data_IF_537305671174
#
_entry.id   IF_537305671174
#
_cell.length_a   1.000
_cell.length_b   1.000
_cell.length_c   1.000
_cell.angle_alpha   90.00
_cell.angle_beta   90.00
_cell.angle_gamma   90.00
#
_symmetry.space_group_name_H-M   'P 1'
#
loop_
_entity.id
_entity.type
_entity.pdbx_description
1 polymer ?
#
# COMPACT_ATOMS: atom_id res chain seq x y z
N UNK A 1 5.77 -14.31 -25.52
CA UNK A 1 6.48 -15.24 -24.62
C UNK A 1 5.04 -15.07 -24.07
N UNK A 2 4.24 -16.67 -23.23
CA UNK A 2 3.47 -16.50 -22.01
C UNK A 2 3.67 -16.45 -20.55
N UNK A 3 3.27 -16.03 -20.07
CA UNK A 3 3.84 -16.08 -18.72
C UNK A 3 4.64 -16.96 -18.07
N UNK A 4 3.39 -18.10 -18.03
CA UNK A 4 4.13 -19.55 -18.16
C UNK A 4 5.85 -19.87 -18.16
N UNK A 5 6.17 -19.36 -19.34
CA UNK A 5 7.30 -19.90 -20.27
C UNK A 5 8.01 -18.64 -19.07
N UNK A 6 7.96 -17.85 -19.03
CA UNK A 6 8.50 -16.26 -18.27
C UNK A 6 8.78 -17.10 -17.01
N UNK A 7 7.73 -17.75 -15.86
CA UNK A 7 8.23 -18.54 -14.64
C UNK A 7 9.21 -20.08 -14.95
N UNK A 8 8.87 -20.64 -15.99
CA UNK A 8 9.73 -21.63 -16.26
C UNK A 8 11.95 -21.04 -16.47
N UNK A 9 11.52 -20.19 -17.15
CA UNK A 9 12.89 -19.54 -17.54
C UNK A 9 13.10 -18.88 -16.56
N UNK A 10 13.04 -18.26 -15.51
CA UNK A 10 13.19 -17.71 -14.14
C UNK A 10 13.76 -18.73 -13.00
N UNK A 11 13.09 -19.92 -12.51
CA UNK A 11 13.41 -20.96 -12.46
C UNK A 11 14.98 -22.01 -12.44
N UNK A 12 14.90 -21.46 -14.11
CA UNK A 12 15.92 -21.82 -14.33
C UNK A 12 17.20 -21.05 -14.62
N UNK A 13 17.05 -19.79 -14.79
CA UNK A 13 17.98 -19.02 -15.26
C UNK A 13 18.10 -17.18 -14.71
N UNK A 14 17.52 -17.13 -13.18
CA UNK A 14 16.87 -15.95 -12.56
C UNK A 14 18.24 -14.79 -13.16
N UNK A 15 19.10 -14.77 -13.64
CA UNK A 15 19.79 -13.32 -13.88
C UNK A 15 19.22 -13.11 -16.22
N UNK A 16 18.38 -14.04 -16.15
CA UNK A 16 17.82 -13.65 -17.46
C UNK A 16 16.98 -12.75 -17.38
N UNK A 17 16.51 -12.33 -16.32
CA UNK A 17 14.97 -11.09 -16.06
C UNK A 17 15.51 -9.91 -16.54
N UNK A 18 14.85 -9.58 -17.79
CA UNK A 18 14.81 -7.83 -18.04
C UNK A 18 14.03 -6.82 -16.95
N UNK A 19 15.22 -5.60 -17.58
CA UNK A 19 13.79 -4.66 -16.14
C UNK A 19 12.59 -4.43 -16.50
N UNK A 20 12.44 -4.82 -17.50
CA UNK A 20 10.43 -4.91 -18.11
C UNK A 20 9.81 -6.00 -17.47
N UNK A 21 10.64 -7.23 -17.40
CA UNK A 21 9.89 -8.28 -16.67
C UNK A 21 10.09 -8.20 -15.18
N UNK A 22 10.88 -7.33 -14.85
CA UNK A 22 10.51 -7.23 -13.26
C UNK A 22 9.89 -6.25 -13.37
N UNK A 23 9.46 -5.17 -13.70
CA UNK A 23 8.67 -4.11 -14.02
C UNK A 23 7.18 -4.75 -13.76
N UNK A 24 6.69 -5.93 -14.92
CA UNK A 24 5.63 -6.73 -15.01
C UNK A 24 4.78 -7.84 -13.75
N UNK A 25 6.22 -8.34 -13.42
CA UNK A 25 5.85 -9.52 -12.30
C UNK A 25 5.52 -9.00 -11.17
N UNK A 26 6.45 -7.45 -10.78
CA UNK A 26 6.49 -6.84 -9.27
C UNK A 26 4.95 -5.95 -9.32
N UNK A 27 3.98 -5.71 -10.35
CA UNK A 27 3.45 -4.67 -10.59
C UNK A 27 3.79 -4.03 -10.50
N UNK A 28 4.76 -3.14 -11.10
CA UNK A 28 5.06 -1.88 -10.93
C UNK A 28 4.72 -0.74 -12.28
N UNK A 29 4.25 0.31 -12.20
CA UNK A 29 3.97 1.18 -13.21
C UNK A 29 5.23 1.25 -14.31
N UNK A 30 5.17 1.48 -15.16
CA UNK A 30 6.23 1.78 -16.34
C UNK A 30 7.27 2.78 -15.21
N UNK A 31 8.74 2.61 -16.00
CA UNK A 31 10.10 3.32 -15.69
C UNK A 31 9.53 4.81 -15.28
N UNK A 32 8.83 5.44 -16.91
CA UNK A 32 8.49 6.80 -16.71
C UNK A 32 7.80 7.59 -15.67
N UNK A 33 6.31 6.30 -15.36
CA UNK A 33 5.78 6.97 -14.58
C UNK A 33 6.00 6.96 -13.42
N UNK A 34 6.54 5.93 -13.15
CA UNK A 34 7.68 5.53 -11.69
C UNK A 34 7.99 6.40 -10.90
N UNK A 35 9.03 7.14 -12.27
CA UNK A 35 10.07 8.50 -11.89
C UNK A 35 9.22 9.92 -12.09
N UNK A 36 8.01 9.98 -12.39
CA UNK A 36 7.51 11.10 -12.40
C UNK A 36 6.24 11.39 -11.51
N UNK A 37 5.79 10.02 -10.44
CA UNK A 37 5.22 9.84 -9.35
C UNK A 37 6.15 9.90 -8.01
N UNK A 38 7.42 9.16 -8.55
CA UNK A 38 8.40 9.85 -7.17
C UNK A 38 8.61 11.17 -7.47
N UNK A 39 8.72 11.52 -7.85
CA UNK A 39 9.43 13.28 -8.40
C UNK A 39 8.05 14.09 -7.39
N UNK A 40 7.15 13.83 -7.64
CA UNK A 40 6.04 13.99 -7.53
C UNK A 40 5.74 14.71 -5.70
N UNK A 41 5.95 13.46 -5.40
CA UNK A 41 5.59 12.56 -4.30
C UNK A 41 6.89 13.15 -3.15
N UNK A 42 8.18 13.60 -3.43
CA UNK A 42 9.42 13.29 -2.75
C UNK A 42 10.89 13.91 -3.22
N UNK A 43 11.89 14.13 -3.25
CA UNK A 43 12.82 14.98 -3.84
C UNK A 43 13.90 14.05 -4.04
N UNK A 44 13.66 12.94 -3.05
CA UNK A 44 14.60 11.32 -2.82
C UNK A 44 14.34 10.67 -4.30
N UNK A 45 15.45 10.12 -4.52
CA UNK A 45 15.97 8.74 -5.23
C UNK A 45 15.11 7.97 -5.09
N UNK A 46 14.50 6.84 -6.03
CA UNK A 46 13.79 5.75 -5.57
C UNK A 46 14.33 4.52 -4.80
N UNK A 47 15.85 4.61 -4.74
CA UNK A 47 16.52 3.54 -3.60
C UNK A 47 16.59 4.59 -2.20
N UNK A 48 17.04 5.41 -1.92
CA UNK A 48 16.82 6.62 -0.97
C UNK A 48 15.70 6.48 -0.51
N UNK A 49 14.50 6.61 -0.94
CA UNK A 49 12.70 6.36 -0.40
C UNK A 49 12.99 5.22 -0.15
N UNK A 50 13.15 3.68 -0.86
CA UNK A 50 12.68 2.53 0.00
C UNK A 50 13.88 2.59 1.08
N UNK A 51 15.01 3.09 0.85
CA UNK A 51 15.97 2.83 2.14
C UNK A 51 15.58 3.41 3.41
N UNK A 52 14.66 5.06 3.09
CA UNK A 52 14.32 5.32 4.24
C UNK A 52 12.85 4.77 4.84
N UNK A 53 11.93 4.03 3.99
CA UNK A 53 11.11 3.82 4.91
C UNK A 53 11.16 1.93 5.16
N UNK A 54 12.08 1.43 4.80
CA UNK A 54 12.58 0.29 5.32
C UNK A 54 13.38 0.88 6.88
N UNK A 55 14.30 1.72 6.72
CA UNK A 55 14.89 2.18 8.00
C UNK A 55 14.55 2.76 9.13
N UNK A 56 13.18 3.62 8.67
CA UNK A 56 12.61 5.23 9.42
C UNK A 56 11.54 5.32 9.05
N UNK A 57 10.26 4.34 8.84
CA UNK A 57 9.20 4.26 8.19
C UNK A 57 8.27 5.70 8.62
N UNK A 58 8.71 6.10 10.19
CA UNK A 58 7.80 7.21 11.11
C UNK A 58 8.37 8.45 10.43
N UNK A 59 9.35 8.77 9.61
CA UNK A 59 10.07 9.73 8.92
C UNK A 59 9.04 10.32 7.58
N UNK A 60 8.81 9.51 6.85
CA UNK A 60 8.32 9.18 5.98
C UNK A 60 6.39 9.95 6.24
N UNK A 61 6.75 11.03 5.15
CA UNK A 61 5.41 12.09 4.68
C UNK A 61 4.34 11.08 4.17
N UNK A 62 3.07 12.06 3.96
CA UNK A 62 2.10 11.13 3.62
C UNK A 62 1.87 10.78 1.92
N UNK A 63 2.64 11.45 1.17
CA UNK A 63 2.79 11.58 -0.01
C UNK A 63 3.92 10.07 -0.27
N UNK A 64 4.75 10.18 0.60
CA UNK A 64 5.86 9.35 0.16
C UNK A 64 5.17 7.90 0.96
N UNK A 65 4.00 7.96 1.86
CA UNK A 65 3.70 6.81 2.28
C UNK A 65 2.59 6.10 1.59
N UNK A 66 1.56 6.97 0.27
CA UNK A 66 0.94 6.85 -0.05
C UNK A 66 1.20 6.42 -1.80
N UNK A 67 2.48 6.84 -1.88
CA UNK A 67 3.11 6.26 -3.00
C UNK A 67 4.06 4.87 -2.88
N UNK A 68 4.53 4.64 -1.72
CA UNK A 68 4.76 3.19 -1.38
C UNK A 68 3.54 2.12 -1.07
N UNK A 69 2.73 2.74 -0.69
CA UNK A 69 1.74 1.90 -1.00
C UNK A 69 0.57 1.28 -1.61
N UNK A 70 0.90 2.71 -3.09
CA UNK A 70 0.67 2.11 -4.35
C UNK A 70 1.68 1.43 -4.96
N UNK A 71 2.50 1.27 -4.43
CA UNK A 71 3.63 1.22 -5.42
C UNK A 71 3.67 1.73 -6.23
N UNK A 72 4.05 2.74 -7.00
CA UNK A 72 4.78 3.48 -7.33
C UNK A 72 3.53 4.34 -8.36
N UNK A 73 2.07 3.68 -8.50
CA UNK A 73 1.40 4.21 -9.25
C UNK A 73 0.79 5.25 -9.17
N UNK A 74 1.44 6.10 -7.69
CA UNK A 74 0.52 7.66 -7.35
C UNK A 74 -0.59 6.98 -7.41
N UNK A 75 -1.32 8.57 -7.08
CA UNK A 75 -2.62 8.57 -6.73
C UNK A 75 -3.76 7.65 -7.99
N UNK A 76 -4.39 6.59 -7.66
CA UNK A 76 -4.92 5.76 -8.65
C UNK A 76 -6.25 6.16 -8.17
N UNK A 77 -6.90 6.47 -9.33
CA UNK A 77 -8.39 6.30 -9.23
C UNK A 77 -9.23 5.39 -8.41
N UNK A 78 -10.50 5.91 -7.27
CA UNK A 78 -11.10 4.69 -6.62
C UNK A 78 -11.11 3.29 -6.85
N UNK A 79 -12.34 3.35 -8.69
CA UNK A 79 -12.19 2.07 -8.69
C UNK A 79 -11.01 0.73 -8.99
N UNK A 80 -10.20 1.81 -9.73
CA UNK A 80 -8.93 0.61 -10.32
C UNK A 80 -8.18 0.93 -8.90
N UNK A 81 -8.01 0.93 -7.50
CA UNK A 81 -7.47 0.74 -6.83
C UNK A 81 -8.17 -0.16 -6.08
N UNK A 82 -9.86 -0.15 -5.95
CA UNK A 82 -10.28 -1.56 -4.91
C UNK A 82 -10.76 -2.53 -5.76
N UNK A 83 -10.16 -2.49 -7.35
CA UNK A 83 -9.94 -3.53 -8.09
C UNK A 83 -8.07 -4.27 -7.90
N UNK A 84 -7.56 -3.61 -7.64
CA UNK A 84 -6.04 -4.03 -7.55
C UNK A 84 -6.09 -4.27 -6.30
N UNK A 85 -6.34 -3.70 -5.21
CA UNK A 85 -6.55 -4.83 -3.85
C UNK A 85 -7.56 -5.62 -3.38
N UNK A 86 -8.63 -5.65 -4.17
CA UNK A 86 -9.47 -7.13 -3.88
C UNK A 86 -9.68 -8.09 -5.20
N UNK A 87 -8.69 -8.04 -6.11
CA UNK A 87 -8.26 -9.01 -6.88
C UNK A 87 -8.21 -10.32 -6.39
N UNK A 88 -7.29 -10.29 -5.48
CA UNK A 88 -7.00 -11.68 -4.79
C UNK A 88 -8.04 -11.70 -3.24
N UNK A 89 -8.98 -10.64 -2.86
CA UNK A 89 -10.07 -11.33 -1.88
C UNK A 89 -10.90 -12.52 -2.29
N UNK A 90 -11.15 -12.28 -3.60
CA UNK A 90 -12.39 -13.58 -4.47
C UNK A 90 -11.40 -14.98 -4.18
N UNK A 91 -10.27 -14.68 -4.17
CA UNK A 91 -9.65 -16.19 -3.45
C UNK A 91 -9.98 -16.64 -2.30
N UNK A 92 -10.53 -15.93 -0.80
CA UNK A 92 -11.65 -16.32 0.07
C UNK A 92 -12.84 -16.89 -0.45
N UNK A 93 -13.28 -17.02 -1.43
CA UNK A 93 -14.05 -17.09 -1.34
C UNK A 93 -14.13 -18.65 -2.23
N UNK A 94 -12.84 -19.06 -2.66
CA UNK A 94 -12.72 -20.92 -2.52
C UNK A 94 -12.13 -21.60 -0.95
N UNK A 95 -11.15 -20.68 -0.41
CA UNK A 95 -11.14 -21.06 1.22
C UNK A 95 -9.88 -20.24 1.51
N UNK A 96 -10.11 -19.38 2.76
CA UNK A 96 -9.09 -18.72 3.31
C UNK A 96 -7.71 -19.59 3.35
N UNK A 97 -7.37 -20.91 3.44
CA UNK A 97 -6.37 -21.62 3.32
C UNK A 97 -5.68 -21.21 2.30
N UNK A 98 -6.29 -21.35 0.53
CA UNK A 98 -6.40 -21.35 -0.26
C UNK A 98 -5.45 -19.46 -0.76
N UNK A 99 -6.69 -18.60 -0.20
CA UNK A 99 -6.27 -17.30 0.31
C UNK A 99 -4.66 -17.10 0.22
N UNK A 100 -4.51 -18.13 1.58
CA UNK A 100 -2.70 -17.36 2.27
C UNK A 100 -2.04 -18.01 1.26
N UNK A 101 -2.19 -19.61 0.70
CA UNK A 101 -0.85 -20.23 0.05
C UNK A 101 -1.05 -19.48 -1.57
N UNK A 102 -1.42 -19.06 -2.00
CA UNK A 102 -1.96 -18.45 -3.18
C UNK A 102 -1.09 -17.24 -2.58
N UNK A 103 -0.79 -16.21 -1.69
CA UNK A 103 -0.33 -15.33 -1.61
C UNK A 103 0.94 -15.17 -1.06
N UNK A 104 1.47 -16.90 -0.27
CA UNK A 104 2.72 -16.93 0.27
C UNK A 104 3.19 -17.62 -1.03
N UNK A 105 2.82 -17.99 -2.41
CA UNK A 105 3.63 -18.53 -3.17
C UNK A 105 3.95 -17.20 -3.91
N UNK A 106 2.83 -16.02 -3.92
CA UNK A 106 3.86 -14.47 -5.24
C UNK A 106 4.61 -14.52 -4.51
N UNK A 107 4.43 -14.10 -3.15
CA UNK A 107 5.53 -13.16 -2.59
C UNK A 107 6.65 -13.95 -2.12
N UNK A 108 7.00 -15.01 -2.00
CA UNK A 108 8.20 -16.14 -2.48
C UNK A 108 8.50 -15.42 -3.54
N UNK A 109 7.89 -15.55 -5.18
CA UNK A 109 8.10 -15.90 -6.17
C UNK A 109 8.46 -13.95 -6.39
N UNK A 110 8.04 -12.99 -5.70
CA UNK A 110 8.45 -11.89 -5.52
C UNK A 110 9.41 -11.07 -5.22
N UNK A 111 9.86 -11.84 -4.19
CA UNK A 111 11.00 -11.41 -3.29
C UNK A 111 12.51 -11.63 -4.06
N UNK A 112 12.36 -12.45 -4.98
CA UNK A 112 13.62 -12.60 -5.54
C UNK A 112 13.84 -11.29 -6.87
N UNK A 113 12.88 -10.39 -6.73
CA UNK A 113 12.91 -8.93 -7.89
C UNK A 113 13.23 -7.90 -7.11
N UNK A 114 12.70 -7.98 -6.00
CA UNK A 114 13.06 -6.66 -5.20
C UNK A 114 14.39 -6.67 -5.13
N UNK A 115 14.84 -4.70 -5.12
CA UNK A 115 15.55 -4.54 -4.91
C UNK A 115 16.01 -4.29 -3.44
N UNK A 116 17.18 -3.58 -3.06
CA UNK A 116 17.45 -3.68 -2.03
C UNK A 116 16.44 -2.58 -1.27
N UNK A 117 16.04 -3.11 -0.10
CA UNK A 117 14.95 -2.27 0.81
C UNK A 117 13.64 -1.90 0.35
N UNK A 118 13.28 -2.44 -1.02
CA UNK A 118 12.11 -2.39 -1.58
C UNK A 118 11.52 -3.11 -0.67
N UNK A 119 11.64 -4.44 -0.49
CA UNK A 119 10.24 -5.17 -0.41
C UNK A 119 9.70 -4.99 1.32
N UNK A 120 10.53 -4.15 2.05
CA UNK A 120 10.82 -3.77 3.40
C UNK A 120 10.22 -2.41 3.35
N UNK A 121 10.40 -1.75 2.46
CA UNK A 121 9.78 -0.09 2.11
C UNK A 121 8.21 -0.10 2.38
N UNK A 122 7.81 -1.63 1.37
CA UNK A 122 6.20 -1.58 1.29
C UNK A 122 5.22 -2.32 2.37
N UNK A 123 6.66 -3.23 3.00
CA UNK A 123 5.55 -3.57 4.50
C UNK A 123 5.79 -2.63 5.42
N UNK A 124 6.64 -1.52 5.44
CA UNK A 124 6.84 -1.06 6.50
C UNK A 124 5.86 0.27 6.34
N UNK A 125 5.78 0.91 5.14
CA UNK A 125 4.29 1.61 4.50
C UNK A 125 3.39 1.31 5.00
N UNK A 126 2.73 0.43 4.33
CA UNK A 126 1.32 -0.43 4.94
C UNK A 126 1.00 -0.38 6.47
N UNK A 127 1.93 -1.03 7.27
CA UNK A 127 2.25 -0.61 8.96
C UNK A 127 2.24 0.52 9.11
N UNK A 128 2.68 1.33 8.49
CA UNK A 128 2.65 3.03 8.78
C UNK A 128 1.13 3.74 8.81
N UNK A 129 0.92 3.04 7.20
CA UNK A 129 -0.94 3.48 6.79
C UNK A 129 -1.82 3.01 8.18
N UNK A 130 -1.90 1.69 8.48
CA UNK A 130 -2.29 1.33 9.90
C UNK A 130 -2.42 2.19 11.14
N UNK A 131 -0.99 1.96 11.64
CA UNK A 131 -0.65 3.26 12.73
C UNK A 131 -1.54 4.50 12.81
N UNK A 132 -1.10 5.44 11.46
CA UNK A 132 -1.56 6.29 11.13
C UNK A 132 -3.12 6.66 11.35
N UNK A 133 -3.74 5.39 10.98
CA UNK A 133 -5.09 5.18 11.31
C UNK A 133 -5.72 5.04 11.98
N UNK A 134 -4.92 4.22 13.06
CA UNK A 134 -5.16 4.16 14.49
C UNK A 134 -4.92 4.75 15.58
N UNK A 135 -4.33 5.64 15.31
CA UNK A 135 -3.69 7.45 15.64
C UNK A 135 -5.21 7.82 15.76
N UNK A 136 -5.22 8.33 14.41
CA UNK A 136 -6.42 8.90 14.17
C UNK A 136 -8.09 8.74 14.29
N UNK A 137 -8.19 7.44 14.60
CA UNK A 137 -9.61 6.61 15.58
C UNK A 137 -9.24 7.24 17.02
N UNK A 138 -8.19 6.80 17.81
CA UNK A 138 -8.15 6.92 18.91
C UNK A 138 -8.59 8.40 19.13
N UNK A 139 -7.76 9.45 18.25
CA UNK A 139 -8.13 10.66 18.49
C UNK A 139 -9.20 11.12 18.96
N UNK A 140 -9.97 10.89 17.54
CA UNK A 140 -11.70 11.03 17.40
C UNK A 140 -12.32 10.02 18.36
N UNK A 141 -11.53 9.01 18.65
CA UNK A 141 -12.61 8.73 19.94
C UNK A 141 -12.56 9.77 21.57
N UNK A 142 -11.25 9.76 21.84
CA UNK A 142 -10.69 11.30 22.71
C UNK A 142 -11.43 12.25 22.70
N UNK A 143 -11.25 13.09 21.51
CA UNK A 143 -12.44 14.13 21.29
C UNK A 143 -13.49 13.77 21.74
N UNK A 144 -14.71 12.93 21.30
CA UNK A 144 -16.03 12.40 21.63
C UNK A 144 -16.17 11.76 22.63
N UNK A 145 -15.25 11.32 23.59
CA UNK A 145 -15.40 11.03 24.78
C UNK A 145 -15.39 12.44 26.28
N UNK A 146 -14.20 13.15 25.72
CA UNK A 146 -14.31 14.55 26.06
C UNK A 146 -15.53 15.38 26.04
N UNK A 147 -15.71 15.39 24.74
CA UNK A 147 -16.68 16.32 24.64
C UNK A 147 -18.39 15.66 25.46
N UNK A 148 -18.11 14.43 25.19
CA UNK A 148 -19.63 13.95 26.37
C UNK A 148 -19.40 14.28 27.43
N UNK A 149 -18.40 13.70 28.14
CA UNK A 149 -17.48 14.47 29.21
C UNK A 149 -17.90 15.75 29.73
N UNK A 150 -18.11 16.69 28.63
CA UNK A 150 -18.25 18.11 29.30
C UNK A 150 -19.27 18.78 28.89
N UNK A 151 -20.34 18.08 27.58
CA UNK A 151 -21.33 18.56 27.12
C UNK A 151 -22.78 17.26 27.32
N UNK A 152 -22.32 16.58 27.78
CA UNK A 152 -23.17 15.15 28.15
C UNK A 152 -23.64 14.71 26.81
N UNK A 153 -24.27 13.49 26.80
CA UNK A 153 -24.51 12.66 25.68
C UNK A 153 -25.56 13.31 25.00
N UNK A 154 -26.47 13.83 25.42
CA UNK A 154 -27.94 14.60 24.25
C UNK A 154 -27.50 15.44 23.96
N UNK A 155 -26.14 15.79 23.85
CA UNK A 155 -25.84 17.33 22.75
C UNK A 155 -24.72 15.95 21.52
N UNK A 156 -23.89 15.20 22.04
CA UNK A 156 -23.53 14.44 21.10
C UNK A 156 -24.05 14.43 20.08
N UNK A 157 -25.55 13.52 20.56
CA UNK A 157 -26.19 13.37 19.13
C UNK A 157 -26.57 14.32 17.93
N UNK A 158 -26.27 15.44 18.87
CA UNK A 158 -26.60 16.71 17.72
C UNK A 158 -25.72 17.01 16.52
N UNK A 159 -24.41 17.16 17.96
CA UNK A 159 -22.66 17.32 16.83
C UNK A 159 -22.47 15.99 15.73
N UNK A 160 -22.72 14.89 16.56
CA UNK A 160 -22.44 14.26 15.26
C UNK A 160 -23.99 13.46 13.93
N UNK A 161 -24.58 14.49 14.05
CA UNK A 161 -25.81 14.99 13.13
C UNK A 161 -25.53 15.93 12.20
N UNK A 162 -25.04 16.68 12.85
CA UNK A 162 -24.93 17.87 12.07
C UNK A 162 -23.36 17.78 11.19
N UNK A 163 -22.63 16.63 11.47
CA UNK A 163 -21.46 16.52 10.52
C UNK A 163 -21.86 15.52 9.61
N UNK A 164 -22.81 14.73 9.40
CA UNK A 164 -23.57 13.71 8.35
C UNK A 164 -24.48 14.67 7.40
N UNK A 165 -25.06 16.00 7.73
CA UNK A 165 -25.62 16.94 6.51
C UNK A 165 -24.52 18.25 6.42
N UNK A 166 -23.38 17.68 7.05
CA UNK A 166 -22.44 19.30 6.36
C UNK A 166 -21.71 18.50 5.01
N UNK A 167 -22.04 17.65 4.49
CA UNK A 167 -20.84 16.95 3.43
C UNK A 167 -21.94 17.20 1.95
N UNK A 168 -21.66 17.88 1.70
CA UNK A 168 -22.51 18.56 -0.22
C UNK A 168 -21.00 19.38 -0.91
#
# INVERSE_FOLDING_TARGET
MTLLATFQEFESNPSAISAEDRVRFLDFPDFSTQEANISAATTLSKEELSKKAAQSPRDLTSSEVELLHSRYWGQISFPEEDIRFDCFKNLRLVSDEYYFQTLERLERFRSSFYAEFEADAFKNAEAEISRREDERREAEDRADLAWILEYGYASYGRKTRAKSHGAI
#
